data_IF_512726699850
#
_entry.id   IF_512726699850
#
_cell.length_a   1.000
_cell.length_b   1.000
_cell.length_c   1.000
_cell.angle_alpha   90.00
_cell.angle_beta   90.00
_cell.angle_gamma   90.00
#
_symmetry.space_group_name_H-M   'P 1'
#
loop_
_entity.id
_entity.type
_entity.pdbx_description
1 polymer ?
#
# COMPACT_ATOMS: atom_id res chain seq x y z
N UNK A 1 8.89 8.85 6.10
CA UNK A 1 8.40 8.17 7.03
C UNK A 1 7.03 8.51 8.06
N UNK A 2 7.35 10.24 8.67
CA UNK A 2 6.68 11.02 9.27
C UNK A 2 5.69 11.57 8.78
N UNK A 3 6.04 12.23 7.38
CA UNK A 3 4.86 12.80 6.78
C UNK A 3 3.75 12.25 6.17
N UNK A 4 4.17 10.81 5.87
CA UNK A 4 2.62 10.10 4.75
C UNK A 4 1.97 9.96 6.11
N UNK A 5 2.07 9.59 7.26
CA UNK A 5 0.73 9.55 8.40
C UNK A 5 0.49 10.96 8.64
N UNK A 6 0.72 11.91 8.29
CA UNK A 6 0.04 13.15 8.61
C UNK A 6 -0.39 13.80 7.60
N UNK A 7 0.14 13.37 6.43
CA UNK A 7 -0.76 13.50 4.69
C UNK A 7 -2.24 12.76 5.18
N UNK A 8 -2.40 11.84 5.17
CA UNK A 8 -3.47 11.04 5.60
C UNK A 8 -4.23 11.51 6.75
N UNK A 9 -3.94 11.97 7.54
CA UNK A 9 -4.65 12.30 8.72
C UNK A 9 -4.48 14.14 8.26
N UNK A 10 -4.35 14.98 7.33
CA UNK A 10 -4.98 16.32 7.15
C UNK A 10 -6.18 15.96 6.36
N UNK A 11 -6.41 14.90 5.66
CA UNK A 11 -7.50 14.92 4.72
C UNK A 11 -8.77 13.96 5.26
N UNK A 12 -8.02 13.27 6.87
CA UNK A 12 -9.25 12.47 7.66
C UNK A 12 -10.36 13.44 7.88
N UNK A 13 -10.06 14.86 8.04
CA UNK A 13 -11.15 15.51 8.60
C UNK A 13 -12.20 16.05 7.55
N UNK A 14 -12.12 16.16 6.25
CA UNK A 14 -12.51 16.30 5.45
C UNK A 14 -13.78 14.92 5.03
N UNK A 15 -12.87 13.60 5.26
CA UNK A 15 -14.02 12.74 5.05
C UNK A 15 -14.43 12.54 6.08
N UNK A 16 -14.99 13.46 7.32
CA UNK A 16 -15.74 12.96 8.50
C UNK A 16 -16.57 14.04 7.92
N UNK A 17 -16.74 15.43 7.33
CA UNK A 17 -17.63 16.24 7.05
C UNK A 17 -18.61 15.55 6.41
N UNK A 18 -19.91 16.28 6.60
CA UNK A 18 -21.12 16.16 5.80
C UNK A 18 -21.20 16.53 4.49
N UNK A 19 -20.71 17.29 3.95
CA UNK A 19 -20.49 17.72 2.32
C UNK A 19 -20.37 17.04 1.32
N UNK A 20 -20.88 16.09 0.73
CA UNK A 20 -20.65 15.17 -0.20
C UNK A 20 -19.55 15.46 -1.08
N UNK A 21 -19.46 16.57 -1.41
CA UNK A 21 -18.24 16.95 -2.60
C UNK A 21 -16.88 16.99 -2.33
N UNK A 22 -17.10 17.54 -1.37
CA UNK A 22 -15.51 17.76 -0.05
C UNK A 22 -15.36 16.36 -0.06
N UNK A 23 -15.96 15.36 0.71
CA UNK A 23 -15.44 14.15 1.69
C UNK A 23 -15.30 13.37 -0.05
N UNK A 24 -15.56 13.63 -1.24
CA UNK A 24 -15.28 12.83 -2.32
C UNK A 24 -13.98 13.19 -3.19
N UNK A 25 -13.42 14.56 -3.07
CA UNK A 25 -12.83 15.12 -3.48
C UNK A 25 -11.04 15.03 -2.61
N UNK A 26 -11.44 15.14 -1.47
CA UNK A 26 -10.56 13.96 -0.30
C UNK A 26 -10.09 13.24 -0.47
N UNK A 27 -11.66 11.86 -0.71
CA UNK A 27 -10.82 10.42 -0.94
C UNK A 27 -10.19 10.27 -2.43
N UNK A 28 -10.36 11.54 -3.13
CA UNK A 28 -9.70 11.35 -4.55
C UNK A 28 -8.00 11.36 -4.40
N UNK A 29 -7.79 12.67 -3.69
CA UNK A 29 -6.64 13.45 -3.42
C UNK A 29 -5.51 12.29 -2.21
N UNK A 30 -6.52 11.69 -1.76
CA UNK A 30 -5.72 10.65 -0.59
C UNK A 30 -5.46 9.90 -1.35
N UNK A 31 -6.23 8.96 -2.31
CA UNK A 31 -5.61 7.72 -2.67
C UNK A 31 -4.58 8.10 -4.08
N UNK A 32 -4.42 9.44 -4.53
CA UNK A 32 -3.40 9.30 -5.60
C UNK A 32 -2.07 9.73 -4.83
N UNK A 33 -2.06 10.51 -3.93
CA UNK A 33 -1.07 10.83 -2.71
C UNK A 33 -0.24 9.35 -1.95
N UNK A 34 -1.29 8.36 -1.65
CA UNK A 34 -1.10 7.08 -1.08
C UNK A 34 -0.39 6.09 -1.70
N UNK A 35 -1.26 6.77 -2.85
CA UNK A 35 -0.09 5.37 -4.10
C UNK A 35 1.01 5.82 -4.76
N UNK A 36 1.95 6.63 -4.12
CA UNK A 36 3.27 7.12 -4.13
C UNK A 36 4.31 6.62 -3.29
N UNK A 37 3.56 5.68 -2.29
CA UNK A 37 4.15 5.17 -0.95
C UNK A 37 4.49 3.46 -1.53
N UNK A 38 3.92 3.81 -3.01
CA UNK A 38 4.26 1.98 -3.71
C UNK A 38 5.63 2.33 -4.55
N UNK A 39 6.30 2.80 -4.29
CA UNK A 39 7.61 3.51 -4.86
C UNK A 39 8.34 4.13 -4.12
N UNK A 40 8.15 4.13 -2.56
CA UNK A 40 8.92 5.08 -1.45
C UNK A 40 8.86 6.22 -2.06
N UNK A 41 7.78 7.11 -2.64
CA UNK A 41 7.64 8.36 -3.15
C UNK A 41 6.87 9.30 -2.15
N UNK A 42 7.21 10.37 -1.59
CA UNK A 42 6.53 11.41 -0.69
C UNK A 42 6.22 12.86 -1.37
N UNK A 43 5.13 12.93 -1.08
CA UNK A 43 4.64 14.18 -1.71
C UNK A 43 5.20 15.72 -1.05
N UNK A 44 5.40 17.02 -1.88
CA UNK A 44 5.74 17.87 -1.25
C UNK A 44 4.57 18.58 -0.41
N UNK A 45 4.93 19.38 0.64
CA UNK A 45 4.03 20.16 1.33
C UNK A 45 3.01 21.19 0.12
N UNK A 46 3.69 21.49 -0.98
CA UNK A 46 3.22 22.27 -1.82
C UNK A 46 1.96 21.58 -2.38
N UNK A 47 2.10 19.97 -3.13
CA UNK A 47 0.70 19.58 -3.10
C UNK A 47 -0.02 19.54 -2.04
N UNK A 48 -0.09 19.37 -0.95
CA UNK A 48 -1.17 19.24 0.32
C UNK A 48 -1.50 20.71 0.11
N UNK A 49 -0.73 21.64 0.13
CA UNK A 49 -1.73 23.21 -0.20
C UNK A 49 -2.23 23.05 -1.14
N UNK A 50 -2.15 23.23 -2.39
CA UNK A 50 -2.80 22.71 -3.94
C UNK A 50 -3.93 21.88 -3.90
N UNK A 51 -3.99 20.69 -3.25
CA UNK A 51 -5.03 19.54 -2.90
C UNK A 51 -6.21 20.16 -1.88
N UNK A 52 -5.50 21.04 -0.83
CA UNK A 52 -6.49 21.94 -0.12
C UNK A 52 -7.40 22.61 -0.55
N UNK A 53 -6.85 23.45 -1.72
CA UNK A 53 -7.49 24.83 -2.11
C UNK A 53 -8.82 23.82 -3.24
N UNK A 54 -8.10 22.40 -4.10
CA UNK A 54 -9.20 21.61 -4.65
C UNK A 54 -10.32 21.29 -3.87
N UNK A 55 -9.96 20.62 -2.55
CA UNK A 55 -10.94 20.01 -1.78
C UNK A 55 -12.34 20.96 -1.24
N UNK A 56 -11.36 22.26 -1.06
CA UNK A 56 -12.22 23.40 -0.70
C UNK A 56 -13.11 24.34 -1.93
N UNK A 57 -12.92 23.86 -3.10
CA UNK A 57 -13.44 23.94 -4.16
C UNK A 57 -13.06 25.47 -5.06
N UNK A 58 -11.84 26.03 -4.06
CA UNK A 58 -11.69 27.10 -4.39
C UNK A 58 -10.65 26.83 -6.32
N UNK A 59 -9.84 26.19 -6.34
CA UNK A 59 -9.36 26.00 -7.46
C UNK A 59 -10.02 24.23 -8.24
N UNK A 60 -9.89 23.90 -9.56
CA UNK A 60 -10.69 22.60 -9.97
C UNK A 60 -9.20 22.05 -10.29
N UNK A 61 -9.56 20.74 -10.33
CA UNK A 61 -8.83 19.49 -10.63
C UNK A 61 -7.24 19.70 -11.88
N UNK A 62 -7.82 20.86 -12.91
CA UNK A 62 -7.36 20.74 -14.07
C UNK A 62 -6.19 21.93 -13.38
N UNK A 63 -6.75 23.27 -12.89
CA UNK A 63 -5.90 24.63 -12.07
C UNK A 63 -4.94 23.68 -11.13
N UNK A 64 -5.43 22.71 -10.65
CA UNK A 64 -4.52 21.89 -9.51
C UNK A 64 -3.38 21.13 -10.29
N UNK A 65 -3.55 21.13 -11.47
CA UNK A 65 -2.34 20.28 -12.26
C UNK A 65 -1.37 20.91 -12.48
N UNK A 66 -2.28 22.07 -13.23
CA UNK A 66 -1.49 23.51 -13.78
C UNK A 66 -0.76 23.94 -13.07
N UNK A 67 -0.75 24.33 -11.37
CA UNK A 67 -0.24 25.00 -10.41
C UNK A 67 1.12 24.23 -10.32
N UNK A 68 0.48 22.90 -10.04
CA UNK A 68 1.81 21.71 -9.89
C UNK A 68 2.98 22.01 -10.84
N UNK A 69 2.64 21.46 -11.80
CA UNK A 69 3.22 21.62 -13.35
C UNK A 69 4.39 23.04 -13.28
N UNK A 70 3.45 23.94 -13.62
CA UNK A 70 4.16 25.48 -13.23
C UNK A 70 5.17 25.41 -12.34
N UNK A 71 5.05 24.83 -11.09
CA UNK A 71 5.76 25.41 -10.11
C UNK A 71 7.02 24.42 -9.98
N UNK A 72 7.04 23.01 -11.06
CA UNK A 72 8.57 22.33 -11.21
C UNK A 72 9.11 22.91 -12.12
N UNK A 73 8.46 23.45 -13.29
CA UNK A 73 9.08 24.00 -14.37
C UNK A 73 10.25 25.21 -14.39
N UNK A 74 9.68 25.86 -13.36
CA UNK A 74 10.82 27.08 -12.61
C UNK A 74 11.79 27.10 -12.19
N UNK A 75 12.37 25.54 -11.52
CA UNK A 75 13.10 24.68 -10.52
C UNK A 75 14.48 24.16 -11.98
N UNK A 76 15.03 25.70 -11.81
CA UNK A 76 16.41 25.27 -12.97
C UNK A 76 17.62 23.55 -12.61
N UNK A 77 17.38 23.66 -11.46
CA UNK A 77 18.15 22.56 -10.48
C UNK A 77 17.49 22.05 -9.21
N UNK A 78 17.59 20.66 -9.14
CA UNK A 78 16.45 19.64 -8.45
C UNK A 78 17.88 18.91 -7.60
N UNK A 79 17.57 18.52 -6.62
CA UNK A 79 18.24 17.67 -5.38
C UNK A 79 17.42 16.56 -6.02
N UNK A 80 18.32 15.17 -5.69
CA UNK A 80 17.61 13.89 -5.50
C UNK A 80 16.21 14.06 -5.27
N UNK A 81 16.26 14.31 -3.78
CA UNK A 81 14.88 14.53 -3.20
C UNK A 81 13.72 15.26 -3.62
N UNK A 82 13.87 16.71 -4.37
CA UNK A 82 13.24 17.25 -5.10
C UNK A 82 12.42 16.49 -6.43
N UNK A 83 13.63 15.50 -6.65
CA UNK A 83 12.94 15.06 -7.93
C UNK A 83 12.12 13.53 -7.50
N UNK A 84 12.32 13.04 -6.57
CA UNK A 84 10.98 12.54 -6.07
C UNK A 84 10.12 13.04 -6.05
N UNK A 85 9.87 14.40 -5.47
CA UNK A 85 8.89 15.08 -4.46
C UNK A 85 7.98 15.50 -5.43
N UNK A 86 8.49 16.17 -6.90
CA UNK A 86 8.07 16.18 -8.17
C UNK A 86 7.59 15.05 -8.95
N UNK A 87 7.71 13.57 -8.95
CA UNK A 87 7.60 12.72 -9.25
C UNK A 87 6.07 12.50 -8.51
N UNK A 88 6.17 12.43 -7.67
CA UNK A 88 5.00 12.32 -6.80
C UNK A 88 3.46 13.37 -7.12
N UNK A 89 4.14 14.43 -6.51
CA UNK A 89 3.07 15.71 -6.74
C UNK A 89 2.56 15.49 -8.03
N UNK A 90 3.50 15.71 -9.47
CA UNK A 90 2.78 15.06 -10.56
C UNK A 90 1.54 14.29 -10.70
N UNK A 91 2.14 12.85 -10.43
CA UNK A 91 1.97 11.69 -10.08
C UNK A 91 0.55 11.48 -9.75
N UNK A 92 0.15 12.72 -8.56
CA UNK A 92 -1.11 12.81 -7.60
C UNK A 92 -1.79 13.29 -8.69
N UNK A 93 -1.27 14.26 -8.72
CA UNK A 93 -2.45 15.58 -9.76
C UNK A 93 -2.90 14.81 -11.07
N UNK A 94 -1.99 13.83 -12.02
CA UNK A 94 -2.54 13.04 -12.75
C UNK A 94 -3.71 12.14 -12.45
N UNK A 95 -3.44 11.26 -11.31
CA UNK A 95 -4.18 10.43 -10.82
C UNK A 95 -5.36 10.77 -10.01
N UNK A 96 -4.92 11.82 -9.30
CA UNK A 96 -6.94 12.63 -9.11
C UNK A 96 -7.88 12.67 -10.26
N UNK A 97 -7.43 13.48 -11.00
CA UNK A 97 -7.92 13.72 -12.52
C UNK A 97 -8.40 12.63 -13.04
N UNK A 98 -7.87 11.28 -13.08
CA UNK A 98 -8.15 10.35 -13.35
C UNK A 98 -9.44 9.71 -12.93
N UNK A 99 -9.31 9.58 -11.49
CA UNK A 99 -10.41 8.92 -10.67
C UNK A 99 -11.69 9.57 -10.45
N UNK A 100 -11.67 11.25 -10.81
CA UNK A 100 -12.66 11.73 -10.60
C UNK A 100 -13.25 11.35 -12.15
N UNK A 101 -12.41 11.26 -13.11
CA UNK A 101 -13.06 11.08 -14.27
C UNK A 101 -13.91 9.88 -14.43
N UNK A 102 -14.88 10.03 -15.22
CA UNK A 102 -15.94 8.68 -15.49
C UNK A 102 -15.50 7.90 -16.85
N UNK A 103 -14.38 8.38 -17.66
CA UNK A 103 -13.73 7.56 -19.10
C UNK A 103 -13.08 6.38 -18.43
N UNK A 104 -13.51 5.24 -18.62
CA UNK A 104 -12.60 4.05 -18.57
C UNK A 104 -12.83 2.94 -19.73
N UNK A 105 -11.94 2.89 -20.53
CA UNK A 105 -11.69 1.82 -21.61
C UNK A 105 -11.21 0.67 -20.73
N UNK A 106 -11.79 -0.77 -20.79
CA UNK A 106 -12.04 -1.65 -20.18
C UNK A 106 -10.97 -2.45 -21.83
N UNK A 107 -9.74 -2.38 -21.93
CA UNK A 107 -8.99 -2.82 -22.90
C UNK A 107 -7.63 -2.71 -23.04
N UNK A 108 -6.82 -3.16 -23.65
CA UNK A 108 -5.25 -3.26 -23.40
C UNK A 108 -4.79 -1.97 -24.13
N UNK A 109 -5.29 -1.51 -25.38
CA UNK A 109 -4.87 0.22 -25.37
C UNK A 109 -5.77 1.30 -24.23
N UNK A 110 -6.63 0.78 -23.51
CA UNK A 110 -7.22 1.58 -22.23
C UNK A 110 -5.99 1.47 -20.93
N UNK A 111 -5.61 0.49 -20.77
CA UNK A 111 -4.80 0.24 -20.16
C UNK A 111 -3.44 1.23 -20.20
N UNK A 112 -3.00 0.79 -21.47
CA UNK A 112 -1.92 1.23 -21.94
C UNK A 112 -1.73 2.94 -21.92
N UNK A 113 -3.02 3.25 -22.25
CA UNK A 113 -3.64 4.82 -22.30
C UNK A 113 -4.27 5.42 -20.54
N UNK A 114 -4.31 4.40 -20.05
CA UNK A 114 -4.07 5.22 -18.60
C UNK A 114 -2.68 4.92 -18.00
N UNK A 115 -1.45 4.12 -18.50
CA UNK A 115 -0.67 4.44 -17.91
C UNK A 115 0.18 5.84 -18.48
N UNK A 116 0.14 5.82 -19.83
CA UNK A 116 0.34 7.36 -20.15
C UNK A 116 -0.22 8.33 -19.59
N UNK A 117 -1.46 8.50 -19.48
CA UNK A 117 -2.04 9.60 -18.40
C UNK A 117 -1.58 9.76 -17.05
N UNK A 118 -1.38 8.67 -16.45
CA UNK A 118 -1.09 8.69 -14.89
C UNK A 118 0.76 9.26 -15.12
N UNK A 119 1.52 9.19 -16.13
CA UNK A 119 2.59 9.51 -16.16
C UNK A 119 3.09 10.87 -17.03
N UNK A 120 2.07 11.44 -17.51
CA UNK A 120 2.22 12.42 -18.38
C UNK A 120 2.69 13.69 -17.91
N UNK A 121 3.62 14.26 -18.87
CA UNK A 121 5.12 15.29 -17.91
C UNK A 121 5.86 14.73 -17.04
N UNK A 122 5.83 13.25 -16.38
CA UNK A 122 6.69 12.83 -15.43
C UNK A 122 7.96 11.85 -16.87
N UNK A 123 7.31 10.89 -16.90
CA UNK A 123 8.01 9.67 -17.91
C UNK A 123 8.01 10.24 -19.62
N UNK A 124 9.35 10.31 -20.16
CA UNK A 124 9.18 10.48 -21.70
C UNK A 124 8.68 8.81 -22.49
N UNK A 125 9.23 8.08 -21.88
CA UNK A 125 8.14 6.71 -22.30
C UNK A 125 6.64 6.36 -21.85
N UNK A 126 6.12 7.50 -20.61
CA UNK A 126 4.54 7.11 -20.69
C UNK A 126 4.08 6.46 -21.37
N UNK A 127 3.21 5.11 -21.37
CA UNK A 127 2.63 4.74 -22.30
C UNK A 127 3.08 4.05 -23.37
N UNK A 128 4.39 3.51 -23.14
CA UNK A 128 4.90 2.92 -24.09
C UNK A 128 5.31 1.40 -23.35
N UNK A 129 5.28 0.49 -23.72
CA UNK A 129 5.30 -0.86 -23.66
C UNK A 129 7.08 -1.00 -23.72
N UNK A 130 7.61 -1.54 -22.74
CA UNK A 130 9.08 -2.05 -22.37
C UNK A 130 9.54 -2.88 -23.47
N UNK A 131 11.06 -2.74 -23.56
CA UNK A 131 11.44 -3.78 -24.68
C UNK A 131 12.88 -4.32 -24.64
N UNK A 132 12.73 -4.64 -23.32
CA UNK A 132 13.17 -5.73 -22.46
C UNK A 132 12.99 -6.35 -21.48
N UNK A 133 13.47 -7.33 -21.04
CA UNK A 133 13.27 -8.32 -20.09
C UNK A 133 13.79 -7.38 -18.47
N UNK A 134 12.80 -8.11 -17.45
CA UNK A 134 13.46 -6.65 -16.25
C UNK A 134 13.13 -7.86 -15.24
N UNK A 135 14.29 -7.38 -13.95
CA UNK A 135 14.12 -8.30 -12.92
C UNK A 135 14.13 -6.70 -11.87
N UNK A 136 13.56 -6.92 -10.54
CA UNK A 136 12.93 -5.87 -9.50
C UNK A 136 13.61 -7.19 -8.05
N UNK A 137 14.20 -6.77 -7.52
CA UNK A 137 14.71 -7.04 -5.99
C UNK A 137 13.37 -6.91 -5.08
N UNK A 138 12.59 -7.85 -4.67
CA UNK A 138 11.69 -7.26 -3.57
C UNK A 138 11.52 -7.77 -1.78
N UNK A 139 11.75 -6.87 -1.57
CA UNK A 139 11.72 -6.84 0.00
C UNK A 139 11.05 -7.95 0.91
N UNK A 140 9.78 -7.81 0.18
CA UNK A 140 9.09 -9.27 0.62
C UNK A 140 9.65 -10.43 0.61
N UNK A 141 10.14 -10.99 -0.64
CA UNK A 141 11.20 -11.84 -0.91
C UNK A 141 12.76 -12.00 -0.74
N UNK A 142 13.03 -11.25 0.93
CA UNK A 142 14.28 -11.42 0.68
C UNK A 142 15.63 -10.66 -0.30
N UNK A 143 15.01 -9.96 -1.37
CA UNK A 143 15.58 -9.30 -2.20
C UNK A 143 15.56 -10.45 -3.07
N UNK A 144 15.20 -11.24 -3.43
CA UNK A 144 14.64 -12.45 -4.83
C UNK A 144 13.39 -11.59 -5.65
N UNK A 145 13.19 -12.11 -7.03
CA UNK A 145 12.78 -11.66 -7.69
C UNK A 145 10.85 -12.40 -8.18
N UNK A 146 10.02 -11.89 -8.85
CA UNK A 146 8.98 -12.26 -9.43
C UNK A 146 9.77 -12.43 -10.78
N UNK A 147 9.45 -14.02 -11.43
CA UNK A 147 9.36 -14.00 -12.93
C UNK A 147 8.05 -13.47 -13.54
N UNK A 148 8.59 -12.20 -14.23
CA UNK A 148 7.95 -11.31 -14.75
C UNK A 148 7.86 -11.89 -16.14
N UNK A 149 6.38 -11.39 -17.36
CA UNK A 149 6.40 -11.65 -19.02
C UNK A 149 7.59 -11.29 -19.74
N UNK A 150 8.03 -12.18 -20.42
CA UNK A 150 8.90 -11.99 -21.74
C UNK A 150 8.44 -10.29 -22.10
N UNK A 151 9.16 -9.38 -22.83
CA UNK A 151 8.74 -8.07 -23.32
C UNK A 151 8.40 -8.48 -24.88
N UNK A 152 8.05 -9.25 -25.72
CA UNK A 152 7.99 -9.65 -27.09
C UNK A 152 6.38 -9.75 -26.80
N UNK A 153 5.96 -10.69 -25.63
CA UNK A 153 4.84 -11.29 -25.38
C UNK A 153 3.01 -10.29 -24.93
N UNK A 154 4.27 -9.21 -24.29
CA UNK A 154 3.17 -7.95 -23.22
C UNK A 154 1.92 -7.81 -23.98
N UNK A 155 1.80 -6.89 -25.34
CA UNK A 155 0.43 -6.57 -25.86
C UNK A 155 -0.32 -8.12 -26.27
N UNK A 156 0.55 -9.30 -26.26
CA UNK A 156 -0.36 -10.25 -26.01
C UNK A 156 -1.40 -10.48 -25.19
N UNK A 157 -0.43 -10.73 -24.00
CA UNK A 157 -1.19 -11.26 -22.77
C UNK A 157 -1.89 -10.24 -22.24
N UNK A 158 -1.39 -8.77 -22.33
CA UNK A 158 -2.50 -8.07 -21.94
C UNK A 158 -3.67 -8.19 -22.73
N UNK A 159 -3.78 -8.21 -23.88
CA UNK A 159 -5.25 -8.41 -24.88
C UNK A 159 -5.74 -9.88 -24.04
N UNK A 160 -4.74 -11.10 -24.08
CA UNK A 160 -5.34 -11.86 -23.54
C UNK A 160 -6.59 -12.28 -22.47
N UNK A 161 -5.64 -11.67 -21.35
CA UNK A 161 -6.65 -11.47 -19.73
C UNK A 161 -7.54 -10.65 -19.82
N UNK A 162 -7.53 -9.72 -19.92
CA UNK A 162 -8.41 -8.23 -20.39
C UNK A 162 -10.05 -9.16 -21.26
N UNK A 163 -9.69 -9.82 -22.42
CA UNK A 163 -10.59 -10.24 -23.15
C UNK A 163 -11.18 -11.60 -22.34
N UNK A 164 -10.26 -12.57 -21.71
CA UNK A 164 -10.76 -13.57 -20.70
C UNK A 164 -11.97 -13.34 -19.79
N UNK A 165 -11.32 -11.49 -19.38
CA UNK A 165 -12.01 -11.68 -18.04
C UNK A 165 -13.70 -10.32 -18.57
N UNK A 166 -12.90 -10.15 -19.83
CA UNK A 166 -14.45 -10.15 -20.04
C UNK A 166 -15.90 -10.82 -20.46
N UNK A 167 -14.99 -11.60 -20.78
CA UNK A 167 -15.96 -12.87 -21.16
C UNK A 167 -16.24 -14.00 -19.23
N UNK A 168 -15.54 -13.69 -18.30
CA UNK A 168 -16.10 -13.87 -17.69
C UNK A 168 -17.36 -13.32 -16.63
N UNK A 169 -18.29 -14.91 -16.37
CA UNK A 169 -19.41 -14.21 -15.66
C UNK A 169 -19.39 -14.37 -14.37
N UNK A 170 -19.66 -13.14 -13.31
CA UNK A 170 -19.71 -13.21 -11.93
C UNK A 170 -21.25 -13.85 -11.30
N UNK A 171 -21.97 -13.96 -12.17
CA UNK A 171 -23.51 -14.42 -11.53
C UNK A 171 -23.45 -15.67 -10.72
N UNK A 172 -24.17 -15.53 -9.68
CA UNK A 172 -23.73 -16.55 -8.91
C UNK A 172 -23.08 -17.08 -8.10
N UNK A 173 -21.66 -16.61 -8.03
CA UNK A 173 -21.04 -16.47 -7.42
C UNK A 173 -20.89 -15.76 -5.85
N UNK A 174 -20.01 -16.65 -4.98
CA UNK A 174 -20.03 -16.09 -3.61
C UNK A 174 -19.05 -15.26 -3.26
N UNK A 175 -18.84 -14.18 -2.49
CA UNK A 175 -18.51 -12.95 -2.23
C UNK A 175 -16.78 -13.23 -2.02
N UNK A 176 -16.25 -14.57 -1.74
CA UNK A 176 -15.49 -14.87 -1.65
C UNK A 176 -14.52 -15.68 -3.16
N UNK A 177 -15.22 -15.83 -3.58
CA UNK A 177 -15.09 -16.65 -4.87
C UNK A 177 -14.84 -15.27 -6.29
N UNK A 178 -15.65 -14.38 -5.90
CA UNK A 178 -15.34 -12.69 -6.21
C UNK A 178 -14.08 -12.21 -6.16
N UNK A 179 -13.72 -12.08 -4.94
CA UNK A 179 -12.74 -11.65 -4.12
C UNK A 179 -11.43 -12.09 -4.90
N UNK A 180 -11.54 -14.17 -5.03
CA UNK A 180 -10.47 -14.91 -5.49
C UNK A 180 -10.09 -14.28 -6.94
N UNK A 181 -10.99 -14.36 -7.60
CA UNK A 181 -11.09 -14.26 -9.08
C UNK A 181 -10.54 -12.80 -9.22
N UNK A 182 -10.96 -11.83 -8.42
CA UNK A 182 -10.24 -10.46 -8.80
C UNK A 182 -9.15 -10.21 -8.39
N UNK A 183 -9.01 -10.90 -7.47
CA UNK A 183 -7.43 -10.99 -7.00
C UNK A 183 -6.81 -11.70 -7.89
N UNK A 184 -6.93 -12.67 -8.46
CA UNK A 184 -6.30 -13.84 -9.78
C UNK A 184 -5.97 -12.81 -11.53
N UNK A 185 -6.84 -11.84 -11.32
CA UNK A 185 -6.87 -11.19 -12.62
C UNK A 185 -6.00 -10.19 -12.58
N UNK A 186 -6.13 -9.17 -11.51
CA UNK A 186 -5.61 -8.30 -10.88
C UNK A 186 -4.28 -8.72 -10.82
N UNK A 187 -3.82 -9.67 -10.27
CA UNK A 187 -2.13 -9.88 -10.24
C UNK A 187 -1.73 -10.94 -11.31
N UNK A 188 -2.30 -10.95 -12.52
CA UNK A 188 -1.73 -11.56 -13.81
C UNK A 188 -1.44 -10.55 -14.32
N UNK A 189 -2.53 -9.45 -14.68
CA UNK A 189 -2.52 -8.17 -15.05
C UNK A 189 -0.88 -7.38 -14.24
N UNK A 190 -1.01 -7.28 -13.22
CA UNK A 190 0.48 -6.39 -12.67
C UNK A 190 1.42 -7.55 -13.03
N UNK A 191 1.73 -9.15 -13.23
CA UNK A 191 2.72 -10.01 -13.20
C UNK A 191 2.96 -9.90 -15.12
N UNK A 192 2.30 -9.26 -15.85
CA UNK A 192 2.58 -8.64 -17.14
C UNK A 192 3.59 -7.60 -16.92
N UNK A 193 3.92 -6.93 -16.24
CA UNK A 193 4.59 -6.14 -16.09
C UNK A 193 4.82 -4.97 -17.10
N UNK A 194 4.31 -4.83 -17.86
CA UNK A 194 4.21 -4.06 -19.06
C UNK A 194 4.97 -2.92 -19.43
N UNK A 195 5.46 -1.91 -18.17
CA UNK A 195 6.00 -0.84 -18.33
C UNK A 195 7.27 -1.02 -17.80
N UNK A 196 7.87 0.08 -18.20
CA UNK A 196 9.62 0.28 -17.60
C UNK A 196 9.50 0.63 -16.41
N UNK A 197 8.30 1.53 -15.56
CA UNK A 197 8.24 1.93 -14.12
C UNK A 197 6.99 2.09 -13.71
N UNK A 198 6.29 2.47 -12.85
CA UNK A 198 5.27 2.68 -13.07
C UNK A 198 3.69 1.61 -12.33
N UNK A 199 4.23 0.29 -12.78
CA UNK A 199 3.36 -0.86 -12.96
C UNK A 199 2.14 -1.10 -11.63
N UNK A 200 2.33 -0.60 -10.76
CA UNK A 200 1.71 -0.70 -9.34
C UNK A 200 1.06 -0.17 -9.43
N UNK A 201 1.32 1.20 -9.94
CA UNK A 201 0.58 2.34 -9.47
C UNK A 201 -0.44 2.56 -10.58
N UNK A 202 0.05 2.17 -11.85
CA UNK A 202 -1.18 2.17 -13.27
C UNK A 202 -2.14 0.28 -12.90
N UNK A 203 -1.44 -0.32 -12.21
CA UNK A 203 -2.28 -1.23 -12.03
C UNK A 203 -3.25 -0.94 -10.83
N UNK A 204 -3.05 -0.62 -9.81
CA UNK A 204 -4.16 -0.02 -8.79
C UNK A 204 -5.01 0.93 -9.34
N UNK A 205 -4.91 2.06 -10.16
CA UNK A 205 -5.58 3.15 -10.77
C UNK A 205 -7.03 2.02 -11.90
N UNK A 206 -5.98 1.30 -12.45
CA UNK A 206 -7.09 0.08 -13.64
C UNK A 206 -8.09 -0.20 -13.01
N UNK A 207 -7.94 -1.05 -11.70
CA UNK A 207 -8.50 -1.65 -10.49
C UNK A 207 -9.83 -0.71 -9.97
N UNK A 208 -9.22 0.18 -9.44
CA UNK A 208 -10.30 0.93 -8.82
C UNK A 208 -11.52 1.33 -9.95
N UNK A 209 -10.93 1.79 -11.18
CA UNK A 209 -11.41 2.01 -12.28
C UNK A 209 -12.36 1.09 -12.77
N UNK A 210 -11.98 -0.59 -13.10
CA UNK A 210 -12.36 -1.40 -13.22
C UNK A 210 -13.51 -1.96 -12.37
N UNK A 211 -13.45 -2.14 -11.36
CA UNK A 211 -14.11 -2.20 -10.29
C UNK A 211 -15.87 -1.26 -10.19
N UNK A 212 -15.52 -0.31 -9.99
CA UNK A 212 -16.24 0.45 -10.80
C UNK A 212 -17.08 0.55 -11.37
N UNK A 213 -16.32 0.48 -12.65
CA UNK A 213 -17.18 -0.07 -14.15
C UNK A 213 -18.41 -1.21 -13.82
N UNK A 214 -17.87 -1.95 -12.67
CA UNK A 214 -18.98 -3.28 -12.41
C UNK A 214 -19.66 -3.15 -11.54
N UNK A 215 -20.14 -1.36 -11.31
CA UNK A 215 -20.56 -1.04 -9.78
C UNK A 215 -20.39 -1.35 -8.19
N UNK A 216 -19.25 -1.71 -8.20
CA UNK A 216 -18.80 -1.59 -6.99
C UNK A 216 -18.62 -0.37 -6.14
N UNK A 217 -18.72 0.25 -4.62
CA UNK A 217 -18.58 1.11 -4.45
C UNK A 217 -16.89 1.32 -3.87
N UNK A 218 -16.29 1.33 -4.86
CA UNK A 218 -14.91 1.58 -3.98
C UNK A 218 -14.59 2.42 -3.44
N UNK A 219 -14.55 2.32 -2.56
CA UNK A 219 -13.83 3.47 -1.59
C UNK A 219 -12.05 3.70 -1.80
N UNK A 220 -11.67 5.19 -1.83
CA UNK A 220 -10.40 5.01 -2.41
C UNK A 220 -9.57 5.25 -1.30
N UNK A 221 -10.17 4.46 0.23
CA UNK A 221 -9.36 4.52 1.66
C UNK A 221 -8.17 2.96 0.87
N UNK A 222 -8.71 2.40 1.03
CA UNK A 222 -7.88 1.13 0.82
C UNK A 222 -6.46 1.09 0.23
N UNK A 223 -6.62 2.13 -0.83
CA UNK A 223 -5.28 2.13 -1.70
C UNK A 223 -4.53 2.88 -1.24
N UNK A 224 -4.96 3.91 -0.50
CA UNK A 224 -4.50 4.87 0.09
C UNK A 224 -3.79 4.52 1.02
N UNK A 225 -4.25 3.46 1.88
CA UNK A 225 -3.70 3.11 3.96
C UNK A 225 -2.65 1.76 3.32
N UNK A 226 -3.27 1.44 2.20
CA UNK A 226 -2.71 -0.38 2.36
C UNK A 226 -1.97 -0.49 0.97
N UNK A 227 -1.64 1.35 0.11
CA UNK A 227 -0.77 1.20 -1.26
C UNK A 227 0.56 0.29 -1.33
N UNK A 228 1.39 -0.41 0.21
CA UNK A 228 2.57 -0.92 0.40
C UNK A 228 2.07 -2.19 0.12
N UNK A 229 1.20 -2.95 1.31
CA UNK A 229 0.59 -3.90 1.34
C UNK A 229 0.01 -4.70 0.34
N UNK A 230 -0.67 -3.78 -0.97
CA UNK A 230 -1.33 -4.12 -1.47
C UNK A 230 0.00 -4.81 -3.03
N UNK A 231 0.96 -3.79 -3.16
CA UNK A 231 2.25 -4.23 -3.58
C UNK A 231 2.83 -5.53 -3.26
N UNK A 232 3.06 -5.83 -2.01
CA UNK A 232 3.69 -6.62 -1.45
C UNK A 232 2.89 -8.22 -1.59
N UNK A 233 1.13 -7.95 -1.72
CA UNK A 233 0.03 -8.77 -1.86
C UNK A 233 0.80 -9.38 -3.60
N UNK A 234 0.45 -8.93 -4.48
CA UNK A 234 0.99 -8.71 -5.48
C UNK A 234 2.47 -9.49 -5.89
N UNK A 235 3.43 -8.86 -5.27
CA UNK A 235 4.76 -10.19 -5.44
C UNK A 235 4.48 -11.24 -4.98
N UNK A 236 3.72 -11.56 -3.56
CA UNK A 236 3.36 -12.66 -3.33
C UNK A 236 2.53 -13.88 -3.56
N UNK A 237 1.64 -13.30 -4.83
CA UNK A 237 0.93 -14.17 -5.35
C UNK A 237 1.23 -14.49 -6.77
N UNK A 238 2.45 -13.96 -7.14
CA UNK A 238 3.06 -14.16 -8.44
C UNK A 238 4.40 -14.90 -7.95
N UNK A 239 4.61 -14.75 -6.74
CA UNK A 239 6.08 -15.39 -6.20
C UNK A 239 5.65 -17.00 -6.31
N UNK A 240 6.96 -18.01 -7.02
CA UNK A 240 7.28 -18.85 -6.56
C UNK A 240 8.72 -19.81 -6.74
N UNK A 241 9.04 -20.33 -5.67
CA UNK A 241 10.32 -20.44 -5.11
C UNK A 241 10.28 -22.42 -4.90
N UNK A 242 10.85 -23.42 -5.92
CA UNK A 242 10.51 -24.87 -5.45
C UNK A 242 11.78 -25.14 -4.54
N UNK A 243 12.91 -24.39 -4.94
CA UNK A 243 13.77 -24.76 -3.78
C UNK A 243 13.46 -24.23 -2.27
N UNK A 244 12.87 -23.10 -1.98
CA UNK A 244 12.26 -22.85 -0.62
C UNK A 244 11.50 -23.60 -0.38
N UNK A 245 10.64 -24.30 -0.99
CA UNK A 245 9.38 -24.39 -1.03
C UNK A 245 8.21 -23.48 -0.50
N UNK A 246 8.10 -22.82 -1.50
CA UNK A 246 7.53 -21.44 -1.17
C UNK A 246 6.26 -21.58 -2.48
N UNK A 247 5.38 -21.49 -2.38
CA UNK A 247 4.39 -21.55 -3.92
C UNK A 247 3.96 -19.62 -3.98
N UNK A 248 2.65 -19.78 -4.74
CA UNK A 248 2.25 -18.50 -5.00
C UNK A 248 0.96 -19.01 -3.98
N UNK A 249 0.71 -17.17 -3.13
CA UNK A 249 0.17 -17.06 -2.25
C UNK A 249 -0.77 -16.15 -2.62
N UNK A 250 -2.20 -16.05 -3.12
CA UNK A 250 -2.84 -14.99 -3.33
C UNK A 250 -3.25 -14.47 -2.32
N UNK A 251 -4.00 -15.42 -1.63
CA UNK A 251 -4.62 -15.24 -0.07
C UNK A 251 -4.46 -13.66 0.48
N UNK A 252 -3.42 -13.15 0.31
CA UNK A 252 -2.97 -11.75 1.17
C UNK A 252 -3.74 -11.01 0.08
N UNK A 253 -3.47 -11.04 -1.15
CA UNK A 253 -4.44 -10.10 -2.42
C UNK A 253 -6.27 -10.39 -2.33
N UNK A 254 -6.44 -11.85 -2.19
CA UNK A 254 -7.90 -11.69 -1.75
C UNK A 254 -8.40 -10.96 -0.44
N UNK A 255 -7.98 -11.16 0.43
CA UNK A 255 -8.01 -10.47 2.14
C UNK A 255 -8.45 -8.93 1.95
N UNK A 256 -7.09 -8.26 0.96
CA UNK A 256 -7.19 -7.09 0.37
C UNK A 256 -8.79 -6.38 0.07
N UNK A 257 -8.75 -7.47 -1.16
CA UNK A 257 -10.17 -7.67 -2.05
C UNK A 257 -11.68 -7.65 -1.22
N UNK A 258 -11.42 -8.50 0.06
CA UNK A 258 -12.73 -8.93 0.55
C UNK A 258 -12.62 -7.61 1.18
N UNK A 259 -11.57 -6.78 2.28
CA UNK A 259 -11.90 -5.48 2.86
C UNK A 259 -12.46 -4.09 2.38
N UNK A 260 -12.03 -4.38 0.49
CA UNK A 260 -12.15 -3.30 -0.25
C UNK A 260 -13.62 -3.64 -0.67
N UNK A 261 -14.04 -4.72 -1.07
CA UNK A 261 -15.51 -5.01 -1.71
C UNK A 261 -16.36 -5.10 -0.71
N UNK A 262 -16.05 -6.00 0.09
CA UNK A 262 -17.13 -6.03 1.27
C UNK A 262 -17.11 -5.61 2.44
N UNK A 263 -15.79 -4.57 3.14
CA UNK A 263 -16.31 -4.56 4.08
C UNK A 263 -15.09 -5.37 5.59
N UNK A 264 -14.80 -6.46 5.09
CA UNK A 264 -14.11 -7.19 5.91
C UNK A 264 -12.73 -6.45 6.86
N UNK A 265 -12.67 -7.06 7.70
CA UNK A 265 -11.83 -6.41 8.93
C UNK A 265 -10.22 -7.21 8.70
N UNK A 266 -10.31 -7.76 8.12
CA UNK A 266 -8.90 -8.70 7.70
C UNK A 266 -7.47 -7.49 7.87
N UNK A 267 -6.62 -8.03 8.85
CA UNK A 267 -5.29 -7.23 9.20
C UNK A 267 -4.18 -7.35 7.99
N UNK A 268 -3.92 -6.07 7.64
CA UNK A 268 -3.25 -5.84 6.50
C UNK A 268 -2.13 -5.00 6.84
N UNK A 269 -0.81 -6.26 7.44
CA UNK A 269 0.14 -5.83 7.28
C UNK A 269 1.40 -6.25 6.61
N UNK A 270 1.96 -5.78 6.27
CA UNK A 270 2.85 -5.95 5.34
C UNK A 270 4.07 -6.65 5.55
N UNK A 271 4.38 -7.14 6.67
CA UNK A 271 5.78 -7.57 7.26
C UNK A 271 5.35 -9.12 7.38
N UNK A 272 3.56 -9.76 7.82
CA UNK A 272 3.19 -10.81 7.17
C UNK A 272 3.37 -11.76 6.07
N UNK A 273 3.30 -10.78 4.90
CA UNK A 273 4.04 -11.39 3.06
C UNK A 273 5.37 -12.09 3.21
N UNK A 274 6.48 -11.42 4.03
CA UNK A 274 7.60 -11.92 4.10
C UNK A 274 7.82 -13.21 4.12
N UNK A 275 8.61 -13.80 2.95
CA UNK A 275 8.79 -15.07 2.78
C UNK A 275 9.82 -16.06 4.10
N UNK A 276 10.40 -14.82 4.88
CA UNK A 276 11.30 -15.14 6.15
C UNK A 276 10.82 -14.91 7.28
N UNK A 277 9.58 -14.29 7.61
CA UNK A 277 9.09 -14.20 8.61
C UNK A 277 10.15 -14.31 10.44
N UNK A 278 9.79 -13.96 10.87
CA UNK A 278 10.41 -13.25 12.56
C UNK A 278 9.82 -14.46 12.69
N UNK A 279 10.78 -15.44 14.04
CA UNK A 279 9.92 -16.41 15.11
C UNK A 279 8.75 -15.72 15.39
N UNK A 280 8.66 -14.50 16.20
CA UNK A 280 7.38 -13.97 16.70
C UNK A 280 6.25 -13.33 15.76
N UNK A 281 6.25 -13.50 13.77
CA UNK A 281 5.31 -13.37 13.06
C UNK A 281 5.01 -14.74 12.56
N UNK A 282 5.24 -16.01 13.19
CA UNK A 282 4.96 -17.03 12.81
C UNK A 282 3.62 -17.23 13.89
N UNK A 283 3.31 -16.37 14.89
CA UNK A 283 2.36 -16.93 15.76
C UNK A 283 1.29 -16.25 15.90
N UNK A 284 0.39 -16.09 14.03
CA UNK A 284 -0.59 -15.78 13.93
C UNK A 284 -1.95 -16.99 13.34
N UNK A 285 -2.89 -17.66 14.19
CA UNK A 285 -3.04 -18.59 13.84
C UNK A 285 -3.65 -18.93 12.59
N UNK A 286 -3.32 -20.15 12.03
CA UNK A 286 -3.01 -20.65 10.71
C UNK A 286 -3.19 -20.29 9.17
N UNK A 287 -1.58 -20.11 8.84
CA UNK A 287 -1.33 -19.12 7.18
C UNK A 287 -1.15 -20.40 6.55
N UNK A 288 -1.94 -21.87 6.56
CA UNK A 288 -1.68 -22.65 5.74
C UNK A 288 -2.29 -22.44 4.63
N UNK A 289 -1.92 -22.23 3.05
CA UNK A 289 -2.59 -22.03 2.09
C UNK A 289 -4.12 -22.60 2.12
N UNK A 290 -4.29 -23.58 2.68
CA UNK A 290 -5.10 -24.85 2.51
C UNK A 290 -6.66 -24.60 3.42
N UNK A 291 -5.91 -24.07 4.92
CA UNK A 291 -7.01 -23.77 5.97
C UNK A 291 -8.54 -22.23 5.82
N UNK A 292 -7.87 -21.68 4.48
CA UNK A 292 -8.88 -20.40 4.77
C UNK A 292 -10.00 -20.94 3.85
N UNK A 293 -10.47 -21.93 3.43
CA UNK A 293 -11.69 -22.89 2.44
C UNK A 293 -12.50 -23.10 3.29
N UNK A 294 -12.13 -24.05 4.42
CA UNK A 294 -12.54 -24.62 5.33
C UNK A 294 -13.23 -24.60 6.81
N UNK A 295 -12.91 -22.81 6.91
CA UNK A 295 -13.42 -22.44 8.44
C UNK A 295 -14.32 -21.99 8.21
N UNK A 296 -15.38 -21.83 7.43
CA UNK A 296 -16.59 -21.03 7.16
C UNK A 296 -17.62 -22.33 7.04
N UNK A 297 -17.68 -23.02 8.14
CA UNK A 297 -18.96 -23.90 9.00
C UNK A 297 -18.69 -24.12 10.18
N UNK A 298 -19.63 -22.84 10.96
CA UNK A 298 -20.51 -23.28 12.47
C UNK A 298 -18.83 -22.66 13.37
N UNK A 299 -19.42 -21.77 13.91
CA UNK A 299 -18.95 -21.24 15.39
C UNK A 299 -19.56 -20.06 15.72
N UNK A 300 -20.72 -19.82 16.03
CA UNK A 300 -21.01 -18.60 16.85
C UNK A 300 -20.50 -17.99 17.97
N UNK A 301 -19.00 -17.26 17.56
CA UNK A 301 -18.83 -16.25 18.74
C UNK A 301 -18.89 -15.08 18.31
N UNK A 302 -19.59 -14.41 19.36
CA UNK A 302 -20.28 -12.72 19.95
C UNK A 302 -18.86 -12.80 20.39
N UNK A 303 -18.30 -11.49 19.36
CA UNK A 303 -16.70 -10.89 19.58
C UNK A 303 -17.09 -9.73 19.40
N UNK A 304 -16.81 -8.85 20.67
CA UNK A 304 -16.98 -7.44 20.55
C UNK A 304 -17.19 -6.78 19.46
N UNK A 305 -17.85 -5.71 19.03
CA UNK A 305 -17.62 -5.21 18.10
C UNK A 305 -17.53 -3.48 19.09
N UNK A 306 -16.22 -3.51 19.63
CA UNK A 306 -15.22 -2.53 20.10
C UNK A 306 -14.55 -1.32 19.53
N UNK A 307 -15.16 -0.39 18.85
CA UNK A 307 -14.27 1.11 18.21
C UNK A 307 -13.08 0.33 17.92
N UNK A 308 -12.47 0.49 17.00
CA UNK A 308 -10.99 0.75 16.32
C UNK A 308 -10.94 1.93 16.03
N UNK A 309 -11.68 2.90 16.16
CA UNK A 309 -11.87 4.38 15.88
C UNK A 309 -10.99 5.16 16.89
N UNK A 310 -10.48 4.36 17.96
CA UNK A 310 -9.76 5.25 18.97
C UNK A 310 -8.66 4.60 19.04
N UNK A 311 -8.27 3.88 18.69
CA UNK A 311 -6.74 3.27 18.29
C UNK A 311 -5.57 3.94 17.92
N UNK A 312 -5.91 5.08 16.67
CA UNK A 312 -5.21 5.70 15.67
C UNK A 312 -4.66 7.08 16.92
N UNK A 313 -5.13 7.06 17.51
CA UNK A 313 -4.70 9.09 18.11
C UNK A 313 -3.54 8.38 19.74
N UNK A 314 -3.45 7.32 20.16
CA UNK A 314 -2.38 6.96 20.76
C UNK A 314 -0.80 6.96 20.40
N UNK A 315 -0.86 6.15 18.64
CA UNK A 315 0.33 5.68 17.87
C UNK A 315 1.27 7.08 17.18
N UNK A 316 0.50 7.96 17.07
CA UNK A 316 0.81 9.14 16.27
C UNK A 316 2.09 9.78 16.95
N UNK A 317 3.32 8.96 18.53
CA UNK A 317 4.16 9.69 18.15
C UNK A 317 5.39 8.64 18.43
N UNK A 318 4.83 7.50 17.65
CA UNK A 318 5.75 6.98 17.39
C UNK A 318 6.23 6.58 16.49
N UNK A 319 7.46 6.28 15.79
CA UNK A 319 7.77 5.78 14.67
C UNK A 319 8.00 4.10 14.70
N UNK A 320 7.62 3.68 13.43
CA UNK A 320 7.23 1.98 12.75
C UNK A 320 8.33 1.51 13.85
N UNK A 321 9.81 1.87 13.46
CA UNK A 321 10.68 0.66 14.09
C UNK A 321 10.50 0.95 16.23
N UNK A 322 10.15 1.76 16.70
CA UNK A 322 9.93 2.74 18.11
C UNK A 322 8.63 1.69 18.60
N UNK A 323 7.50 1.44 17.36
CA UNK A 323 6.06 0.70 17.65
C UNK A 323 7.05 -0.30 17.92
N UNK A 324 7.82 -1.18 16.97
CA UNK A 324 8.57 -2.61 17.15
C UNK A 324 9.03 -3.17 18.21
N UNK A 325 10.14 -1.93 18.39
CA UNK A 325 10.93 -1.97 19.95
C UNK A 325 10.19 -1.90 20.52
N UNK A 326 8.59 -0.66 21.42
CA UNK A 326 7.60 -1.60 22.72
C UNK A 326 7.18 -2.50 22.15
N UNK A 327 6.61 -3.34 21.20
CA UNK A 327 6.25 -4.40 21.03
C UNK A 327 7.34 -5.72 21.67
N UNK A 328 8.12 -5.32 21.19
CA UNK A 328 9.34 -6.38 21.32
C UNK A 328 9.95 -6.33 22.91
N UNK A 329 9.70 -5.60 23.32
CA UNK A 329 10.53 -4.85 24.85
C UNK A 329 9.33 -5.77 25.66
N UNK A 330 7.91 -5.24 25.49
CA UNK A 330 6.95 -6.52 26.03
C UNK A 330 6.46 -7.73 26.28
N UNK A 331 6.87 -8.16 25.25
CA UNK A 331 6.75 -10.06 25.02
C UNK A 331 8.19 -10.18 25.65
N UNK A 332 9.45 -9.77 25.39
CA UNK A 332 10.35 -10.05 25.66
C UNK A 332 11.66 -9.18 26.70
N UNK A 333 10.99 -8.70 27.93
CA UNK A 333 11.38 -7.79 28.95
C UNK A 333 12.79 -7.75 29.05
N UNK A 334 13.39 -9.03 28.77
CA UNK A 334 14.92 -9.15 29.28
C UNK A 334 15.68 -9.09 27.85
N UNK A 335 15.31 -8.67 26.91
CA UNK A 335 15.67 -8.48 25.71
C UNK A 335 17.16 -7.68 25.88
N UNK A 336 18.32 -7.95 25.11
CA UNK A 336 19.46 -7.41 25.19
C UNK A 336 19.35 -5.98 24.17
N UNK A 337 20.10 -5.17 24.17
CA UNK A 337 20.47 -3.89 23.12
C UNK A 337 21.07 -4.53 22.03
N UNK A 338 21.85 -5.52 21.99
CA UNK A 338 22.45 -6.41 20.96
C UNK A 338 21.57 -7.38 20.30
N UNK A 339 20.74 -7.95 20.62
CA UNK A 339 19.24 -8.80 20.22
C UNK A 339 18.58 -7.89 19.42
N UNK A 340 18.11 -6.99 20.13
CA UNK A 340 17.21 -5.77 19.29
C UNK A 340 17.82 -5.02 18.72
N UNK A 341 18.74 -5.15 18.25
CA UNK A 341 19.95 -4.35 17.06
C UNK A 341 19.80 -5.33 16.14
N UNK A 342 20.25 -6.71 16.28
CA UNK A 342 19.98 -7.94 15.27
C UNK A 342 18.77 -7.95 14.72
N UNK A 343 18.20 -8.17 15.83
CA UNK A 343 16.27 -8.33 15.20
C UNK A 343 15.72 -7.48 14.27
N UNK A 344 16.54 -5.80 14.40
CA UNK A 344 15.52 -5.19 13.53
C UNK A 344 16.55 -4.51 12.57
N UNK A 345 17.79 -5.46 12.42
CA UNK A 345 18.60 -4.83 11.69
C UNK A 345 19.29 -3.08 11.54
N UNK A 346 19.69 -2.46 12.40
CA UNK A 346 20.24 -1.52 12.70
C UNK A 346 21.32 -1.31 13.67
N UNK A 347 22.36 -0.57 13.09
CA UNK A 347 23.22 -0.30 14.19
C UNK A 347 22.90 -0.14 15.74
N UNK A 348 23.73 -0.70 16.62
CA UNK A 348 23.57 -0.13 18.28
C UNK A 348 23.45 1.36 18.51
N UNK A 349 23.88 2.29 17.69
CA UNK A 349 23.65 3.65 17.65
C UNK A 349 22.35 3.65 17.76
N UNK A 350 22.22 3.22 16.12
CA UNK A 350 20.62 4.17 15.94
C UNK A 350 19.28 3.23 16.96
N UNK A 351 20.01 1.84 17.48
CA UNK A 351 19.02 1.34 18.62
C UNK A 351 18.55 2.29 19.83
N UNK A 352 19.78 2.72 20.34
CA UNK A 352 20.30 3.74 21.65
C UNK A 352 19.54 5.15 21.24
N UNK A 353 19.65 5.58 20.25
CA UNK A 353 18.54 7.09 19.75
C UNK A 353 17.25 6.89 20.03
N UNK A 354 16.64 5.38 19.59
CA UNK A 354 15.28 4.85 19.89
C UNK A 354 14.93 4.90 20.77
N UNK A 355 15.82 4.35 21.79
CA UNK A 355 15.42 3.74 23.30
C UNK A 355 15.56 4.70 23.86
N UNK A 356 16.75 5.91 23.42
CA UNK A 356 16.31 7.03 24.32
C UNK A 356 14.94 8.14 24.47
N UNK A 357 14.41 8.04 22.66
CA UNK A 357 13.28 8.92 22.48
C UNK A 357 12.08 8.02 23.33
N UNK A 358 12.03 6.89 23.31
CA UNK A 358 10.88 6.58 23.73
C UNK A 358 11.46 6.43 25.61
N UNK A 359 12.29 6.40 26.25
CA UNK A 359 12.76 6.77 27.62
C UNK A 359 12.24 7.84 27.95
N UNK A 360 12.39 8.93 26.74
CA UNK A 360 12.11 10.82 26.87
C UNK A 360 10.22 10.51 26.97
N UNK A 361 9.92 10.07 25.89
CA UNK A 361 8.11 9.50 25.83
C UNK A 361 7.44 9.10 26.62
N UNK A 362 8.07 8.50 27.98
CA UNK A 362 7.53 8.23 28.84
C UNK A 362 7.21 6.41 28.33
N UNK A 363 7.56 5.65 27.29
CA UNK A 363 6.89 4.62 26.47
C UNK A 363 7.56 3.67 27.49
N UNK A 364 8.34 3.43 27.81
CA UNK A 364 9.40 2.40 28.42
C UNK A 364 10.96 3.09 29.01
N UNK A 365 10.89 1.72 30.18
CA UNK A 365 11.71 2.44 31.25
C UNK A 365 12.61 1.36 31.80
N UNK A 366 13.77 0.80 32.21
CA UNK A 366 14.50 -0.03 32.37
C UNK A 366 14.56 -0.29 33.80
N UNK A 367 14.57 -1.42 34.59
CA UNK A 367 14.73 -2.17 36.02
C UNK A 367 15.75 -2.51 36.33
N UNK A 368 16.78 -2.44 36.88
CA UNK A 368 17.94 -3.29 37.35
C UNK A 368 19.45 -2.49 36.38
N UNK A 369 20.18 -3.30 36.48
CA UNK A 369 20.95 -3.04 35.40
C UNK A 369 21.50 -3.32 34.56
N UNK A 370 22.24 -2.65 33.40
CA UNK A 370 22.58 -2.88 32.16
C UNK A 370 23.02 -4.37 31.47
N UNK A 371 23.29 -5.47 32.34
CA UNK A 371 23.06 -6.59 31.87
C UNK A 371 22.31 -7.76 32.21
N UNK A 372 21.22 -7.26 33.57
CA UNK A 372 20.38 -8.20 34.61
C UNK A 372 18.96 -7.61 34.34
N UNK A 373 19.31 -6.08 34.18
CA UNK A 373 17.50 -5.69 33.90
C UNK A 373 16.48 -6.07 33.24
N UNK A 374 15.22 -5.93 33.66
CA UNK A 374 14.53 -6.24 32.12
C UNK A 374 13.78 -4.51 31.43
N UNK A 375 13.02 -4.50 30.82
CA UNK A 375 12.55 -3.69 30.13
C UNK A 375 11.04 -3.42 30.93
N UNK A 376 10.56 -2.38 30.96
CA UNK A 376 9.19 -2.16 31.82
C UNK A 376 7.99 -1.20 30.51
N UNK A 377 7.26 -1.64 29.54
CA UNK A 377 6.70 -0.81 29.19
C UNK A 377 4.85 0.05 29.99
N UNK A 378 5.15 1.23 30.33
CA UNK A 378 5.03 2.12 30.53
C UNK A 378 3.43 2.56 29.84
N UNK A 379 3.52 2.72 29.11
CA UNK A 379 2.50 2.77 28.09
C UNK A 379 2.07 2.10 27.11
N UNK A 380 0.98 1.08 27.37
CA UNK A 380 0.65 -0.07 26.68
C UNK A 380 0.49 0.45 25.25
N UNK A 381 0.84 0.00 24.38
CA UNK A 381 0.28 -0.08 22.91
C UNK A 381 -1.16 -0.63 22.74
N UNK A 382 -2.28 0.00 22.76
CA UNK A 382 -3.41 -0.23 22.35
C UNK A 382 -3.59 -0.99 21.07
N UNK A 383 -3.61 -2.64 20.92
CA UNK A 383 -3.76 -2.83 19.73
C UNK A 383 -5.42 -2.55 19.33
#
# INVERSE_FOLDING_TARGET
MSNEKEYIASFDEYLRQEEPVKRESAAVWQTAIGLQAVDGLQPSAYLLEVAGKNIEGEITLDESRQLIFSYYQHKTSRTPKEAEEEEADKVSANIARILKSRTFAFNANGYISLHRRIFDGVFTHAGQLRDYDITKREWVLDGDTVSYLNWEDLRRALSYDIEQEKAFSYKGLSQNAIADHIARFVSGIWQIHAFREGNTRATAVFTIQYLRSMGFNVGNQMFARHSWYFRNALVRANYRNVQKNIDYTPVYLVRFFQNLLYGEQWVLKSRYLHITPSAEWQQQPNLSANAVYDTVKGGDDTVNRGNDTVNDTVNKDLSERQLIIVETMQERPSITGEELAALLNVSIATLRRDISTLKRKGYVEREGSDKSGRWVVLKRLFH
#
